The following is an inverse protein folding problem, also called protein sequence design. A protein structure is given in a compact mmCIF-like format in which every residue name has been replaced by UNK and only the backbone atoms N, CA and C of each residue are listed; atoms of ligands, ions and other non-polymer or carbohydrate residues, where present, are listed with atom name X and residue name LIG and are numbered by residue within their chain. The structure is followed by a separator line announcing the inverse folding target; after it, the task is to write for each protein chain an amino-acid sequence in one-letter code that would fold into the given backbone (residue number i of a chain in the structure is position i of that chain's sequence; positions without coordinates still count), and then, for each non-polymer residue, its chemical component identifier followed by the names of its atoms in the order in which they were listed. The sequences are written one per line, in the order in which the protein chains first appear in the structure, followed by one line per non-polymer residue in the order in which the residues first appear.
data_IF_024648478130
#
_entry.id   IF_024648478130
#
_cell.length_a   1.000
_cell.length_b   1.000
_cell.length_c   1.000
_cell.angle_alpha   90.00
_cell.angle_beta   90.00
_cell.angle_gamma   90.00
#
_symmetry.space_group_name_H-M   'P 1'
#
loop_
_entity.id
_entity.type
_entity.pdbx_description
1 polymer ?
#
# COMPACT_ATOMS: atom_id res chain seq x y z
N UNK A 1 -26.38 12.27 -13.68
CA UNK A 1 -25.21 11.99 -15.04
C UNK A 1 -25.74 11.99 -16.41
N UNK A 2 -25.04 12.73 -17.18
CA UNK A 2 -25.19 12.89 -18.97
C UNK A 2 -24.45 11.96 -19.06
N UNK A 3 -25.11 11.18 -20.37
CA UNK A 3 -24.36 10.67 -21.20
C UNK A 3 -23.20 10.64 -21.69
N UNK A 4 -23.03 12.05 -21.41
CA UNK A 4 -21.46 13.13 -21.94
C UNK A 4 -20.47 13.27 -21.56
N UNK A 5 -20.52 12.94 -20.49
CA UNK A 5 -19.17 12.25 -19.65
C UNK A 5 -18.76 11.00 -19.89
N UNK A 6 -19.85 10.57 -19.74
CA UNK A 6 -19.03 9.02 -21.00
C UNK A 6 -18.65 9.24 -22.41
N UNK A 7 -18.89 9.96 -23.31
CA UNK A 7 -19.16 9.97 -24.54
C UNK A 7 -17.51 10.76 -25.16
N UNK A 8 -17.17 11.66 -23.76
CA UNK A 8 -15.90 12.34 -24.18
C UNK A 8 -14.58 11.11 -24.88
N UNK A 9 -14.17 11.60 -26.35
CA UNK A 9 -13.19 11.35 -26.58
C UNK A 9 -11.89 11.06 -25.55
N UNK A 10 -11.55 9.77 -25.01
CA UNK A 10 -10.15 9.85 -24.20
C UNK A 10 -9.03 10.37 -24.63
N UNK A 11 -8.87 10.49 -25.93
CA UNK A 11 -7.66 11.20 -26.72
C UNK A 11 -7.55 12.77 -26.61
N UNK A 12 -8.94 13.08 -26.76
CA UNK A 12 -9.12 14.80 -27.00
C UNK A 12 -8.95 14.84 -25.36
N UNK A 13 -9.26 14.20 -24.63
CA UNK A 13 -9.48 14.39 -22.76
C UNK A 13 -8.03 14.45 -22.43
N UNK A 14 -7.60 13.09 -22.85
CA UNK A 14 -5.86 12.87 -22.70
C UNK A 14 -4.71 14.03 -23.65
N UNK A 15 -5.33 14.61 -24.28
CA UNK A 15 -4.23 15.59 -25.12
C UNK A 15 -4.59 16.91 -24.53
N UNK A 16 -5.87 17.15 -24.00
CA UNK A 16 -6.17 18.44 -23.46
C UNK A 16 -5.53 18.67 -21.78
N UNK A 17 -5.16 17.21 -20.96
CA UNK A 17 -4.56 16.76 -20.01
C UNK A 17 -3.13 17.17 -20.01
N UNK A 18 -2.61 16.65 -21.09
CA UNK A 18 -1.19 16.30 -21.50
C UNK A 18 -0.59 17.93 -21.67
N UNK A 19 -1.79 19.26 -22.67
CA UNK A 19 -1.29 20.20 -22.74
C UNK A 19 -1.47 21.24 -21.53
N UNK A 20 -2.38 21.13 -20.66
CA UNK A 20 -2.55 21.48 -19.16
C UNK A 20 -1.22 21.36 -18.28
N UNK A 21 -0.89 19.93 -18.21
CA UNK A 21 0.10 19.44 -17.41
C UNK A 21 1.76 20.11 -17.71
N UNK A 22 1.66 19.89 -19.00
CA UNK A 22 3.23 20.84 -19.86
C UNK A 22 3.18 22.50 -19.49
N UNK A 23 1.74 23.00 -19.54
CA UNK A 23 1.69 24.35 -18.51
C UNK A 23 2.13 24.76 -17.66
N UNK A 24 1.41 23.97 -16.87
CA UNK A 24 1.35 24.23 -15.57
C UNK A 24 3.12 23.29 -14.89
N UNK A 25 3.73 22.49 -15.22
CA UNK A 25 4.82 22.47 -14.89
C UNK A 25 5.97 22.91 -15.43
N UNK A 26 5.76 23.78 -16.49
CA UNK A 26 7.00 24.97 -17.07
C UNK A 26 6.74 26.22 -15.66
N UNK A 27 5.18 26.02 -15.01
CA UNK A 27 5.76 27.37 -13.41
C UNK A 27 5.82 26.68 -12.66
N UNK A 28 6.93 25.55 -12.64
CA UNK A 28 7.29 24.91 -11.88
C UNK A 28 6.25 24.60 -10.59
N UNK A 29 4.40 24.19 -11.27
CA UNK A 29 3.70 23.70 -10.36
C UNK A 29 3.46 22.02 -10.72
N UNK A 30 2.27 21.33 -10.24
CA UNK A 30 2.36 20.18 -10.28
C UNK A 30 0.33 19.89 -10.06
N UNK A 31 -0.18 19.49 -11.40
CA UNK A 31 -1.30 18.91 -11.09
C UNK A 31 -1.53 18.07 -10.66
N UNK A 32 -2.20 17.62 -9.58
CA UNK A 32 -2.62 16.41 -9.10
C UNK A 32 -3.76 15.95 -9.12
N UNK A 33 -3.70 14.79 -9.56
CA UNK A 33 -4.96 14.10 -9.91
C UNK A 33 -5.93 13.18 -8.64
N UNK A 34 -5.98 13.71 -7.55
CA UNK A 34 -6.62 13.58 -6.41
C UNK A 34 -8.02 14.82 -6.06
N UNK A 35 -8.58 14.65 -5.20
CA UNK A 35 -9.69 15.17 -4.82
C UNK A 35 -9.18 16.71 -4.60
N UNK A 36 -9.71 17.73 -5.39
CA UNK A 36 -9.19 19.32 -4.59
C UNK A 36 -10.59 20.01 -4.29
N UNK A 37 -9.92 20.76 -3.06
CA UNK A 37 -10.79 21.54 -1.97
C UNK A 37 -12.12 22.28 -2.54
N UNK A 38 -12.96 21.45 -2.16
CA UNK A 38 -13.81 22.82 -3.01
C UNK A 38 -15.29 22.45 -1.56
N UNK A 39 -16.83 23.30 -1.77
CA UNK A 39 -17.30 23.29 -0.69
C UNK A 39 -18.21 21.75 -0.42
N UNK A 40 -17.59 20.74 -1.02
CA UNK A 40 -17.86 19.03 -0.56
C UNK A 40 -16.77 18.39 0.08
N UNK A 41 -15.86 18.57 -0.69
CA UNK A 41 -14.26 18.54 -0.32
C UNK A 41 -13.54 19.38 0.75
N UNK A 42 -13.27 18.95 2.03
CA UNK A 42 -12.88 19.87 2.68
C UNK A 42 -11.07 19.55 2.94
N UNK A 43 -10.51 18.73 1.92
CA UNK A 43 -9.30 19.03 1.88
C UNK A 43 -8.60 17.42 2.40
N UNK A 44 -7.82 17.21 2.66
CA UNK A 44 -7.11 15.98 3.51
C UNK A 44 -7.08 15.80 4.73
N UNK A 45 -8.10 14.94 5.29
CA UNK A 45 -8.50 14.88 6.73
C UNK A 45 -7.14 14.57 7.95
N UNK A 46 -6.13 14.26 7.49
CA UNK A 46 -4.98 13.99 8.26
C UNK A 46 -4.39 15.96 8.53
N UNK A 47 -4.95 16.55 7.71
CA UNK A 47 -4.39 18.50 8.23
C UNK A 47 -5.62 18.59 8.57
N UNK A 48 -7.00 18.76 7.34
CA UNK A 48 -7.89 19.39 8.12
C UNK A 48 -8.86 18.73 8.88
N UNK A 49 -8.61 17.56 9.58
CA UNK A 49 -9.47 17.02 10.64
C UNK A 49 -10.89 16.23 9.88
N UNK A 50 -10.99 15.55 10.75
CA UNK A 50 -12.33 15.22 10.45
C UNK A 50 -13.74 15.59 10.55
N UNK A 51 -14.51 15.49 9.76
CA UNK A 51 -15.97 15.84 9.67
C UNK A 51 -17.19 14.95 10.82
N UNK A 52 -17.79 15.61 11.64
CA UNK A 52 -18.66 15.09 12.30
C UNK A 52 -18.87 14.04 11.90
N UNK A 53 -19.67 14.31 10.45
CA UNK A 53 -19.69 12.60 10.19
C UNK A 53 -18.69 11.72 9.82
N UNK A 54 -17.89 12.18 9.27
CA UNK A 54 -16.61 10.83 8.95
C UNK A 54 -16.13 10.54 10.28
N UNK A 55 -16.40 11.20 11.47
CA UNK A 55 -15.99 10.25 12.45
C UNK A 55 -17.01 8.80 13.17
N UNK A 56 -18.52 8.94 12.58
CA UNK A 56 -19.31 8.25 12.89
C UNK A 56 -19.20 7.13 11.92
N UNK A 57 -18.01 6.85 10.60
CA UNK A 57 -18.22 6.00 9.98
C UNK A 57 -16.61 5.05 9.94
N UNK A 58 -17.16 3.66 10.34
CA UNK A 58 -16.30 2.69 10.23
C UNK A 58 -15.43 2.52 9.27
N UNK A 59 -14.13 2.18 9.67
CA UNK A 59 -13.26 2.63 8.63
C UNK A 59 -12.08 1.38 8.66
N UNK A 60 -11.77 0.43 7.50
CA UNK A 60 -10.68 -0.51 7.55
C UNK A 60 -9.69 -0.26 6.51
N UNK A 61 -8.36 0.27 6.60
CA UNK A 61 -7.68 0.86 5.78
C UNK A 61 -6.35 0.06 6.28
N UNK A 62 -5.66 -0.58 5.16
CA UNK A 62 -3.82 -0.82 5.71
C UNK A 62 -2.88 -0.99 4.13
N UNK A 63 -2.23 -1.56 4.20
CA UNK A 63 -1.29 -1.56 3.17
C UNK A 63 -0.53 -3.22 3.03
N UNK A 64 0.20 -2.89 1.98
CA UNK A 64 1.48 -4.14 1.38
C UNK A 64 2.46 -3.74 1.91
N UNK A 65 3.07 -4.56 2.55
CA UNK A 65 4.75 -4.53 2.83
C UNK A 65 5.72 -3.88 1.92
N UNK A 66 5.69 -4.09 0.75
CA UNK A 66 6.13 -3.79 -0.30
C UNK A 66 5.58 -2.98 -1.67
N UNK A 67 4.48 -2.28 -1.06
CA UNK A 67 3.72 -1.68 -2.34
C UNK A 67 4.32 -1.20 -3.73
N UNK A 68 5.18 -0.46 -4.22
CA UNK A 68 6.32 -0.17 -5.47
C UNK A 68 6.95 -1.17 -5.44
N UNK A 69 7.59 -2.28 -4.89
CA UNK A 69 8.94 -3.08 -4.61
C UNK A 69 8.19 -4.03 -6.09
N UNK A 70 8.24 -3.23 -7.38
CA UNK A 70 8.29 -4.22 -8.67
C UNK A 70 9.28 -4.50 -9.21
N UNK A 71 10.37 -4.23 -8.47
CA UNK A 71 12.01 -4.41 -9.20
C UNK A 71 12.17 -6.29 -8.49
N UNK A 72 13.02 -6.48 -9.33
CA UNK A 72 13.37 -7.90 -8.84
C UNK A 72 13.78 -8.11 -7.84
N UNK A 73 12.99 -9.33 -7.03
CA UNK A 73 13.34 -9.69 -5.70
C UNK A 73 14.97 -9.73 -5.37
N UNK A 74 15.50 -9.83 -4.30
CA UNK A 74 17.17 -9.35 -3.86
C UNK A 74 17.24 -10.73 -3.83
N UNK A 75 18.12 -10.79 -5.18
CA UNK A 75 18.63 -12.36 -5.12
C UNK A 75 19.41 -13.23 -4.25
N UNK A 76 18.93 -14.45 -4.05
CA UNK A 76 19.92 -15.42 -2.97
C UNK A 76 19.57 -14.40 -1.52
N UNK A 77 17.92 -13.71 -1.20
CA UNK A 77 18.18 -13.29 0.13
C UNK A 77 18.28 -14.18 0.99
N UNK A 78 17.51 -15.73 0.75
CA UNK A 78 17.80 -16.49 2.24
C UNK A 78 18.69 -17.01 1.98
N UNK A 79 19.83 -17.14 1.62
CA UNK A 79 21.39 -18.02 0.94
C UNK A 79 22.60 -16.57 1.47
N UNK A 80 21.89 -15.22 1.77
CA UNK A 80 23.04 -14.91 2.21
C UNK A 80 22.89 -14.53 3.81
N UNK A 81 24.67 -14.90 4.61
CA UNK A 81 24.55 -14.83 5.77
C UNK A 81 24.49 -13.79 5.81
N UNK A 82 24.34 -13.39 6.96
CA UNK A 82 23.86 -11.90 8.19
C UNK A 82 24.59 -10.59 7.47
N UNK A 83 26.15 -10.92 7.79
CA UNK A 83 27.21 -9.82 6.99
C UNK A 83 26.91 -9.63 5.36
N UNK A 84 26.37 -10.39 4.65
CA UNK A 84 26.12 -10.03 3.54
C UNK A 84 24.99 -9.00 2.88
N UNK A 85 23.92 -9.77 3.96
CA UNK A 85 22.88 -8.75 4.06
C UNK A 85 22.65 -7.41 4.37
N UNK A 86 23.73 -7.02 5.76
CA UNK A 86 23.92 -5.63 5.97
C UNK A 86 24.77 -4.87 5.24
N UNK A 87 26.17 -5.34 4.28
CA UNK A 87 26.33 -4.71 3.16
C UNK A 87 25.57 -4.56 2.16
N UNK A 88 24.44 -5.21 1.66
CA UNK A 88 23.17 -5.07 0.62
C UNK A 88 22.44 -3.86 1.03
N UNK A 89 22.09 -4.04 2.47
CA UNK A 89 21.44 -2.56 3.04
C UNK A 89 22.03 -1.33 3.45
N UNK A 90 23.41 -1.38 3.63
CA UNK A 90 24.01 -0.09 3.64
C UNK A 90 24.35 0.28 1.98
N UNK A 91 24.30 -0.33 1.08
CA UNK A 91 24.20 0.35 -0.43
C UNK A 91 23.13 1.32 -0.37
N UNK A 92 21.63 0.46 0.09
CA UNK A 92 21.12 1.82 0.06
C UNK A 92 20.52 2.62 1.42
N UNK A 93 20.46 1.99 2.54
CA UNK A 93 20.71 2.76 4.05
C UNK A 93 21.70 3.66 4.14
N UNK A 94 22.67 3.35 3.82
CA UNK A 94 23.92 4.07 4.47
C UNK A 94 23.88 4.00 6.07
N UNK A 95 24.80 5.07 6.46
CA UNK A 95 24.89 5.00 8.45
C UNK A 95 23.87 4.82 9.04
N UNK A 96 22.30 4.60 8.42
CA UNK A 96 21.13 4.70 9.15
C UNK A 96 20.95 2.80 9.24
N UNK A 97 21.72 2.39 8.67
CA UNK A 97 21.48 0.53 8.53
C UNK A 97 21.19 -0.09 9.83
N UNK A 98 22.24 0.41 10.93
CA UNK A 98 22.22 -0.23 11.88
C UNK A 98 20.93 -0.45 12.58
N UNK A 99 20.36 1.03 12.75
CA UNK A 99 18.93 1.52 13.54
C UNK A 99 18.29 1.04 12.75
N UNK A 100 17.76 1.30 11.40
CA UNK A 100 16.51 0.79 10.41
C UNK A 100 16.95 -1.04 10.79
N UNK A 101 17.96 -1.78 10.69
CA UNK A 101 17.85 -3.19 11.06
C UNK A 101 17.61 -3.44 12.27
N UNK A 102 17.64 -2.95 13.53
CA UNK A 102 17.14 -3.08 14.97
C UNK A 102 15.63 -3.53 14.76
N UNK A 103 15.34 -1.82 14.70
CA UNK A 103 13.55 -1.29 14.04
C UNK A 103 12.74 -2.80 13.29
N UNK A 104 13.63 -3.28 12.29
CA UNK A 104 12.64 -4.23 11.44
C UNK A 104 13.22 -5.69 12.53
N UNK A 105 13.87 -5.89 12.68
CA UNK A 105 14.26 -7.09 13.67
C UNK A 105 13.06 -6.92 15.07
N UNK A 106 12.78 -5.91 15.30
CA UNK A 106 11.75 -5.71 16.25
C UNK A 106 10.57 -6.09 15.79
N UNK A 107 10.03 -6.04 15.08
CA UNK A 107 9.37 -5.03 13.88
C UNK A 107 8.67 -6.70 13.28
N UNK A 108 9.13 -7.12 12.83
CA UNK A 108 9.45 -8.69 11.89
C UNK A 108 10.25 -9.73 12.51
N UNK A 109 10.06 -10.60 13.64
CA UNK A 109 11.00 -10.99 14.17
C UNK A 109 11.07 -12.53 13.26
N UNK A 110 10.29 -12.90 12.30
CA UNK A 110 10.38 -14.27 11.49
C UNK A 110 10.99 -13.83 10.00
N UNK A 111 11.02 -12.77 10.12
CA UNK A 111 11.81 -12.18 8.34
C UNK A 111 13.20 -11.73 8.17
N UNK A 112 13.93 -12.23 7.52
CA UNK A 112 15.21 -11.98 7.30
C UNK A 112 15.33 -10.71 6.96
N UNK A 113 16.86 -10.18 7.34
CA UNK A 113 16.54 -8.07 7.47
C UNK A 113 16.27 -7.64 6.18
N UNK A 114 17.15 -8.81 4.84
CA UNK A 114 17.30 -8.51 3.57
C UNK A 114 15.94 -7.82 3.35
N UNK A 115 14.66 -8.03 3.67
CA UNK A 115 13.04 -7.87 3.65
C UNK A 115 13.25 -6.18 3.68
N UNK A 116 14.13 -5.86 4.58
CA UNK A 116 14.20 -4.67 4.82
C UNK A 116 14.15 -3.55 3.80
N UNK A 117 14.74 -4.29 2.79
CA UNK A 117 14.91 -3.67 1.40
C UNK A 117 13.29 -3.34 0.84
N UNK A 118 12.94 -4.10 0.60
CA UNK A 118 11.17 -4.18 -0.16
C UNK A 118 9.97 -3.66 0.63
N UNK A 119 10.38 -3.05 2.23
CA UNK A 119 9.42 -2.45 2.82
C UNK A 119 8.91 -0.67 2.47
N UNK A 120 7.88 -0.76 1.79
CA UNK A 120 7.11 0.29 1.30
C UNK A 120 7.20 0.83 2.35
N UNK A 121 7.40 2.87 1.40
CA UNK A 121 7.62 3.51 2.41
C UNK A 121 6.75 5.10 1.90
N UNK A 122 5.72 4.65 0.73
CA UNK A 122 4.85 5.52 -0.21
C UNK A 122 3.55 5.61 0.82
N UNK A 123 2.77 4.65 0.52
CA UNK A 123 1.65 4.84 1.13
C UNK A 123 1.42 4.41 2.97
N UNK A 124 2.50 3.86 3.32
CA UNK A 124 2.22 3.26 4.68
C UNK A 124 2.52 4.71 5.86
N UNK A 125 3.25 5.37 5.75
CA UNK A 125 3.29 6.32 6.76
C UNK A 125 2.34 7.44 7.36
N UNK A 126 1.29 7.87 5.53
CA UNK A 126 -0.33 8.94 5.79
C UNK A 126 -0.89 7.70 6.49
N UNK A 127 -1.34 6.41 5.62
CA UNK A 127 -2.05 5.34 6.04
C UNK A 127 -2.32 5.30 8.18
N UNK A 128 -0.86 5.03 8.57
CA UNK A 128 -0.68 4.96 9.88
C UNK A 128 -1.42 6.00 10.16
N UNK A 129 -0.81 7.36 10.08
CA UNK A 129 -1.09 8.90 10.41
C UNK A 129 -2.66 8.89 10.38
N UNK A 130 -3.12 8.37 9.43
CA UNK A 130 -4.44 8.45 9.27
C UNK A 130 -5.41 7.56 10.10
N UNK A 131 -5.05 6.10 10.09
CA UNK A 131 -5.61 5.05 11.27
C UNK A 131 -5.43 5.69 12.80
N UNK A 132 -4.26 6.46 13.34
CA UNK A 132 -4.06 6.99 13.99
C UNK A 132 -4.84 7.84 14.63
N UNK A 133 -5.28 9.07 14.17
CA UNK A 133 -6.01 10.04 14.03
C UNK A 133 -7.20 9.44 14.30
N UNK A 134 -7.75 8.64 12.92
CA UNK A 134 -9.43 8.28 13.25
C UNK A 134 -9.46 7.53 14.29
N UNK A 135 -8.45 6.78 14.83
CA UNK A 135 -9.19 5.25 15.69
C UNK A 135 -9.15 6.36 17.83
N UNK A 136 -8.70 7.77 17.46
CA UNK A 136 -9.14 8.83 18.63
C UNK A 136 -10.40 8.86 18.77
N UNK A 137 -11.40 8.93 17.71
CA UNK A 137 -13.12 8.81 17.62
C UNK A 137 -13.43 7.56 18.07
N UNK A 138 -14.14 7.46 18.82
CA UNK A 138 -15.05 6.07 19.62
C UNK A 138 -16.43 6.34 18.85
N UNK A 139 -16.84 7.04 18.14
CA UNK A 139 -18.38 6.37 17.50
C UNK A 139 -18.15 5.34 16.61
N UNK A 140 -16.94 5.21 15.90
CA UNK A 140 -17.25 4.28 14.74
C UNK A 140 -16.02 3.30 15.23
N UNK A 141 -15.57 2.21 15.11
CA UNK A 141 -14.42 1.42 15.08
C UNK A 141 -13.32 2.03 13.70
N UNK A 142 -12.27 1.45 14.02
CA UNK A 142 -11.29 1.78 12.98
C UNK A 142 -10.65 0.73 12.83
N UNK A 143 -10.17 0.06 11.82
CA UNK A 143 -9.63 -1.59 11.65
C UNK A 143 -8.37 -1.16 11.03
N UNK A 144 -7.37 -1.77 11.19
CA UNK A 144 -6.03 -1.86 10.11
C UNK A 144 -5.06 -3.14 9.73
N UNK A 145 -4.75 -3.40 8.69
CA UNK A 145 -4.05 -4.00 8.38
C UNK A 145 -2.59 -4.09 7.97
N UNK A 146 -1.88 -4.90 7.82
CA UNK A 146 -0.43 -5.04 6.93
C UNK A 146 -0.75 -6.26 6.64
N UNK A 147 -0.49 -6.48 5.01
CA UNK A 147 -0.22 -7.68 4.14
C UNK A 147 1.04 -8.08 4.11
N UNK A 148 1.68 -8.78 4.49
CA UNK A 148 2.74 -9.26 4.65
C UNK A 148 3.60 -10.81 4.08
N UNK A 149 2.55 -11.51 3.19
CA UNK A 149 2.64 -12.51 2.64
C UNK A 149 3.93 -12.51 1.62
N UNK A 150 4.72 -13.72 1.57
CA UNK A 150 5.95 -13.43 0.74
C UNK A 150 5.66 -14.42 0.06
N UNK A 151 5.68 -14.17 -1.43
CA UNK A 151 5.22 -15.13 -2.87
C UNK A 151 6.45 -15.89 -3.02
N UNK A 152 5.95 -16.92 -3.12
CA UNK A 152 7.46 -18.33 -3.50
C UNK A 152 7.74 -18.08 -5.30
N UNK A 153 7.95 -16.75 -5.88
CA UNK A 153 8.61 -16.30 -6.98
C UNK A 153 10.17 -15.80 -6.74
N UNK A 154 10.89 -16.04 -7.68
CA UNK A 154 12.32 -15.65 -7.17
C UNK A 154 13.11 -15.66 -6.04
N UNK A 155 12.54 -16.77 -5.43
CA UNK A 155 13.23 -16.98 -4.15
C UNK A 155 12.42 -16.15 -3.00
N UNK A 156 11.61 -15.53 -3.06
CA UNK A 156 11.04 -14.88 -2.01
C UNK A 156 10.64 -13.60 -2.33
N UNK A 157 9.09 -13.37 -2.99
CA UNK A 157 8.64 -12.08 -3.32
C UNK A 157 7.65 -11.06 -2.27
N UNK A 158 8.08 -10.04 -1.66
CA UNK A 158 7.35 -9.42 -0.73
C UNK A 158 6.01 -8.89 -1.17
N UNK A 159 4.86 -9.13 -0.82
CA UNK A 159 3.70 -8.28 -1.30
C UNK A 159 3.91 -6.97 -2.11
N UNK A 160 3.74 -7.20 -3.06
CA UNK A 160 3.44 -5.65 -3.78
C UNK A 160 1.65 -4.78 -4.07
N UNK A 161 1.96 -3.99 -4.65
CA UNK A 161 0.58 -3.07 -5.10
C UNK A 161 0.09 -3.93 -5.56
N UNK A 162 -1.44 -3.84 -4.73
CA UNK A 162 -2.34 -4.92 -4.98
C UNK A 162 -2.23 -6.85 -4.77
N UNK A 163 -1.46 -6.72 -4.31
CA UNK A 163 -1.05 -8.52 -4.18
C UNK A 163 -1.95 -9.10 -3.04
N UNK A 164 -2.16 -8.30 -2.37
CA UNK A 164 -4.11 -8.68 -1.49
C UNK A 164 -5.43 -9.00 -2.43
N UNK A 165 -5.69 -8.27 -3.18
CA UNK A 165 -6.76 -7.95 -4.27
C UNK A 165 -7.28 -9.57 -4.20
N UNK A 166 -6.47 -10.67 -4.29
CA UNK A 166 -7.50 -12.12 -5.00
C UNK A 166 -8.01 -12.79 -3.54
N UNK A 167 -6.72 -12.48 -2.44
CA UNK A 167 -7.22 -12.86 -1.31
C UNK A 167 -8.52 -12.36 -0.60
N UNK A 168 -8.75 -11.01 -0.72
CA UNK A 168 -9.44 -10.02 -0.36
C UNK A 168 -10.91 -10.67 -1.24
N UNK A 169 -10.69 -10.62 -2.59
CA UNK A 169 -11.91 -11.44 -3.27
C UNK A 169 -12.32 -12.94 -3.29
N UNK A 170 -11.59 -13.30 -2.86
CA UNK A 170 -11.83 -15.06 -2.72
C UNK A 170 -11.54 -16.06 -4.00
N UNK A 171 -10.45 -14.96 -5.40
CA UNK A 171 -10.05 -15.88 -5.84
C UNK A 171 -8.79 -16.18 -6.81
N UNK A 172 -7.78 -16.73 -5.44
CA UNK A 172 -6.40 -16.55 -5.82
C UNK A 172 -6.80 -17.77 -6.63
N UNK A 173 -7.65 -18.96 -6.72
CA UNK A 173 -7.55 -19.46 -8.05
C UNK A 173 -7.19 -19.40 -9.33
N UNK A 174 -7.63 -18.01 -9.22
CA UNK A 174 -7.47 -17.11 -10.89
C UNK A 174 -5.82 -16.46 -11.09
N UNK A 175 -5.19 -16.53 -10.08
CA UNK A 175 -3.53 -15.98 -9.78
C UNK A 175 -2.71 -17.10 -9.77
N UNK A 176 -2.46 -17.53 -10.61
CA UNK A 176 -1.50 -18.34 -9.77
C UNK A 176 -0.42 -18.59 -9.31
N UNK A 177 0.37 -17.27 -9.19
CA UNK A 177 1.00 -16.69 -8.11
C UNK A 177 0.47 -16.57 -6.65
N UNK A 178 -0.52 -16.79 -6.41
CA UNK A 178 -1.20 -16.10 -4.96
C UNK A 178 -1.72 -17.75 -4.81
N UNK A 179 -1.75 -19.16 -5.71
CA UNK A 179 -2.64 -20.40 -5.49
C UNK A 179 -1.17 -20.68 -4.87
N UNK A 180 -1.46 -21.21 -4.24
CA UNK A 180 -0.42 -21.92 -3.47
C UNK A 180 -1.03 -23.09 -2.19
N UNK A 181 -1.00 -24.33 -3.01
CA UNK A 181 -2.13 -25.03 -2.15
C UNK A 181 -1.66 -25.67 -1.06
N UNK A 182 -2.42 -25.67 0.03
CA UNK A 182 -1.87 -26.02 1.54
C UNK A 182 -1.58 -25.02 2.36
N UNK A 183 -1.13 -23.81 1.39
CA UNK A 183 -0.53 -22.74 2.12
C UNK A 183 -1.60 -21.38 2.28
N UNK A 184 -1.88 -21.11 1.40
CA UNK A 184 -2.98 -19.89 0.56
C UNK A 184 -4.29 -19.78 0.64
N UNK A 185 -5.17 -21.08 0.90
CA UNK A 185 -6.51 -21.07 0.36
C UNK A 185 -6.76 -20.81 2.67
N UNK A 186 -6.08 -20.83 3.38
CA UNK A 186 -6.77 -20.28 4.63
C UNK A 186 -6.72 -18.80 4.87
N UNK A 187 -5.40 -18.46 4.14
CA UNK A 187 -5.80 -17.29 4.06
C UNK A 187 -6.21 -16.28 3.39
N UNK A 188 -6.60 -16.84 2.42
CA UNK A 188 -7.68 -15.83 1.74
C UNK A 188 -9.23 -16.41 2.30
N UNK A 189 -9.14 -17.65 3.02
CA UNK A 189 -10.59 -17.22 3.68
C UNK A 189 -10.73 -16.32 5.03
N UNK A 190 -9.43 -16.29 5.48
CA UNK A 190 -9.46 -15.57 6.83
C UNK A 190 -9.50 -14.17 6.12
N UNK A 191 -9.05 -13.37 5.44
CA UNK A 191 -9.33 -12.22 4.70
C UNK A 191 -10.08 -12.20 3.93
N UNK A 192 -10.81 -12.58 2.82
CA UNK A 192 -11.98 -12.57 2.37
C UNK A 192 -13.06 -12.51 3.67
N UNK A 193 -13.44 -13.07 4.35
CA UNK A 193 -14.11 -13.49 5.84
C UNK A 193 -14.00 -11.78 6.03
N UNK A 194 -12.85 -11.42 6.85
CA UNK A 194 -12.45 -9.80 7.36
C UNK A 194 -13.65 -8.82 6.92
N UNK A 195 -13.30 -9.18 5.98
CA UNK A 195 -13.48 -8.16 4.58
C UNK A 195 -15.35 -7.80 4.15
N UNK A 196 -15.87 -9.08 4.31
CA UNK A 196 -17.14 -9.57 4.63
C UNK A 196 -18.00 -9.08 6.02
N UNK A 197 -17.53 -9.12 7.16
CA UNK A 197 -17.51 -9.00 8.42
C UNK A 197 -18.13 -7.22 8.03
N UNK A 198 -16.32 -6.75 7.74
CA UNK A 198 -16.34 -5.42 7.92
C UNK A 198 -17.79 -4.85 7.42
N UNK A 199 -17.82 -5.13 6.11
CA UNK A 199 -18.89 -4.76 5.67
C UNK A 199 -20.62 -4.67 5.61
N UNK A 200 -21.09 -5.74 6.21
CA UNK A 200 -21.90 -6.37 7.17
C UNK A 200 -22.33 -4.96 8.72
#
# INVERSE_FOLDING_TARGET
WSSDVCSSDLYELSNAYNKVEAEVAAKGCYIGQGPMENGWFHGNPIKCGFTDHAKTIPVLAGTNIGEFDFGPVVPGKHEMNREEQIAFLTRKYGDATPELISLFEKAYPDKTIADLWSVGTFFRPATIEFIRQKSEFTEAPTYSYQFTYEFPIDGGKAAWHCAEIPFVFHNIDRIAVCNVPGETDRLQERMATAWINFAR
#
